data_IF_746748649437
#
_entry.id   IF_746748649437
#
_cell.length_a   1.000
_cell.length_b   1.000
_cell.length_c   1.000
_cell.angle_alpha   90.00
_cell.angle_beta   90.00
_cell.angle_gamma   90.00
#
_symmetry.space_group_name_H-M   'P 1'
#
loop_
_entity.id
_entity.type
_entity.pdbx_description
1 polymer ?
#
# COMPACT_ATOMS: atom_id res chain seq x y z
N UNK A 1 -5.73 20.55 42.01
CA UNK A 1 -6.01 19.45 40.77
C UNK A 1 -4.81 18.46 41.42
N UNK A 2 -5.64 17.19 40.80
CA UNK A 2 -4.64 15.88 41.16
C UNK A 2 -3.18 15.90 40.41
N UNK A 3 -2.26 15.28 40.73
CA UNK A 3 -1.06 14.73 39.97
C UNK A 3 -1.80 13.66 39.14
N UNK A 4 -1.62 14.25 37.84
CA UNK A 4 -1.32 13.52 36.48
C UNK A 4 0.23 13.26 35.96
N UNK A 5 0.10 11.47 36.23
CA UNK A 5 1.34 10.76 35.70
C UNK A 5 1.05 9.62 34.29
N UNK A 6 2.04 9.62 33.38
CA UNK A 6 2.02 8.23 32.28
C UNK A 6 2.77 7.62 32.87
N UNK A 7 2.96 6.26 32.16
CA UNK A 7 3.73 5.09 32.34
C UNK A 7 4.38 5.07 31.30
N UNK A 8 5.47 4.79 30.61
CA UNK A 8 5.98 4.71 29.57
C UNK A 8 7.03 3.54 29.49
N UNK A 9 7.28 3.14 28.20
CA UNK A 9 8.15 1.82 28.11
C UNK A 9 9.74 1.96 27.94
N UNK A 10 10.96 1.66 28.47
CA UNK A 10 12.49 2.12 28.41
C UNK A 10 13.02 2.41 26.94
N UNK A 11 12.15 1.33 26.28
CA UNK A 11 13.01 1.12 24.99
C UNK A 11 12.59 1.62 23.50
N UNK A 12 11.30 2.29 23.92
CA UNK A 12 10.34 3.16 23.03
C UNK A 12 9.96 4.66 23.11
N UNK A 13 9.98 4.63 25.00
CA UNK A 13 9.21 5.42 25.41
C UNK A 13 7.53 5.70 25.25
N UNK A 14 7.44 4.32 24.38
CA UNK A 14 5.47 4.13 24.33
C UNK A 14 4.90 4.42 25.63
N UNK A 15 3.66 5.11 25.61
CA UNK A 15 3.15 5.22 26.64
C UNK A 15 2.03 3.67 26.91
N UNK A 16 2.28 3.64 28.13
CA UNK A 16 2.09 2.17 28.62
C UNK A 16 0.84 2.78 29.08
N UNK A 17 0.11 3.22 29.98
CA UNK A 17 -0.74 3.89 31.10
C UNK A 17 -0.81 5.15 31.23
N UNK A 18 -1.95 5.65 32.01
CA UNK A 18 -2.12 6.62 32.36
C UNK A 18 -2.65 6.36 34.22
N UNK A 19 -2.24 7.37 35.28
CA UNK A 19 -2.55 7.70 36.51
C UNK A 19 -3.29 9.01 37.22
N UNK A 20 -4.23 8.90 37.67
CA UNK A 20 -4.89 9.96 38.13
C UNK A 20 -4.63 10.25 39.84
N UNK A 21 -4.34 10.62 40.09
CA UNK A 21 -3.67 10.48 41.83
C UNK A 21 -3.54 9.16 42.15
N UNK A 22 -3.04 8.30 41.88
CA UNK A 22 -3.47 6.84 41.92
C UNK A 22 -1.83 6.66 41.54
N UNK A 23 -1.34 5.38 42.53
CA UNK A 23 0.10 5.01 42.20
C UNK A 23 0.69 4.13 41.29
N UNK A 24 1.43 4.36 40.07
CA UNK A 24 2.09 3.57 39.30
C UNK A 24 2.26 1.58 39.94
N UNK A 25 1.88 1.27 38.85
CA UNK A 25 2.77 -0.20 39.09
C UNK A 25 4.34 -0.66 39.60
N UNK A 26 4.25 -0.89 40.23
CA UNK A 26 6.32 -1.05 40.94
C UNK A 26 7.12 -1.28 39.69
N UNK A 27 8.14 -0.44 39.94
CA UNK A 27 8.75 -0.74 38.58
C UNK A 27 8.55 0.12 37.52
N UNK A 28 7.06 0.75 37.14
CA UNK A 28 6.93 1.68 35.70
C UNK A 28 7.78 2.95 35.85
N UNK A 29 8.78 3.05 34.66
CA UNK A 29 9.19 4.67 34.49
C UNK A 29 7.29 5.54 34.48
N UNK A 30 7.88 6.46 34.90
CA UNK A 30 6.53 7.39 35.14
C UNK A 30 7.21 8.75 34.57
N UNK A 31 6.22 9.44 33.95
CA UNK A 31 6.74 11.24 33.53
C UNK A 31 5.25 12.11 34.49
N UNK A 32 5.33 13.00 34.80
CA UNK A 32 4.48 14.06 35.36
C UNK A 32 4.24 14.88 34.54
N UNK A 33 2.51 14.86 34.24
CA UNK A 33 1.96 15.44 33.29
C UNK A 33 1.13 16.36 33.86
N UNK A 34 0.78 17.34 32.47
CA UNK A 34 -0.16 18.33 33.19
C UNK A 34 -1.55 17.71 32.88
N UNK A 35 -3.15 18.35 33.06
CA UNK A 35 -4.45 17.99 32.65
C UNK A 35 -4.12 17.69 31.08
N UNK A 36 -4.19 19.16 30.43
CA UNK A 36 -4.00 19.45 29.08
C UNK A 36 -3.07 18.53 28.22
N UNK A 37 -2.09 17.94 28.87
CA UNK A 37 -0.87 16.70 27.76
C UNK A 37 -2.03 15.27 28.43
N UNK A 38 -2.53 15.72 28.94
CA UNK A 38 -3.34 13.57 29.45
C UNK A 38 -4.64 13.83 28.87
N UNK A 39 -5.48 14.87 28.84
CA UNK A 39 -6.62 15.02 27.79
C UNK A 39 -6.30 15.25 26.21
N UNK A 40 -5.13 15.88 25.89
CA UNK A 40 -4.45 15.51 24.43
C UNK A 40 -4.37 13.66 24.30
N UNK A 41 -3.60 13.36 25.09
CA UNK A 41 -2.93 11.66 24.74
C UNK A 41 -3.84 10.89 24.99
N UNK A 42 -5.04 11.15 25.42
CA UNK A 42 -6.92 10.50 25.45
C UNK A 42 -7.52 10.45 23.98
N UNK A 43 -7.26 11.86 23.61
CA UNK A 43 -7.91 12.41 22.29
C UNK A 43 -7.07 11.85 20.99
N UNK A 44 -5.74 11.57 21.38
CA UNK A 44 -4.72 10.90 20.26
C UNK A 44 -4.14 9.70 20.44
N UNK A 45 -4.85 8.76 20.68
CA UNK A 45 -4.64 7.76 20.92
C UNK A 45 -2.81 6.94 20.20
N UNK A 46 -2.29 6.55 20.58
CA UNK A 46 -0.89 6.28 20.31
C UNK A 46 0.11 7.33 18.82
N UNK A 47 -0.15 8.70 19.45
CA UNK A 47 0.51 9.61 18.35
C UNK A 47 1.47 10.43 19.59
N UNK A 48 1.55 10.52 20.92
CA UNK A 48 2.44 10.78 21.83
C UNK A 48 3.43 9.12 22.16
N UNK A 49 4.23 9.74 22.61
CA UNK A 49 5.85 8.54 23.00
C UNK A 49 6.45 10.18 24.72
N UNK A 50 6.94 9.37 25.42
CA UNK A 50 8.02 9.89 26.40
C UNK A 50 9.33 9.76 25.58
N UNK A 51 10.01 10.83 25.51
CA UNK A 51 11.25 11.49 24.79
C UNK A 51 12.24 12.19 26.10
N UNK A 52 13.29 11.37 26.27
CA UNK A 52 14.35 11.93 27.59
C UNK A 52 13.29 12.27 28.75
N UNK A 53 12.20 11.62 29.13
CA UNK A 53 10.84 12.15 30.52
C UNK A 53 10.81 13.13 30.02
N UNK A 54 10.15 13.39 28.64
CA UNK A 54 9.14 14.45 28.30
C UNK A 54 8.45 14.11 27.55
N UNK A 55 7.20 14.48 27.65
CA UNK A 55 6.16 13.77 26.26
C UNK A 55 5.77 14.58 24.89
N UNK A 56 6.56 13.89 23.71
CA UNK A 56 6.46 14.35 22.62
C UNK A 56 5.80 13.70 21.74
N UNK A 57 5.42 14.33 20.74
CA UNK A 57 4.47 14.11 19.45
C UNK A 57 4.67 12.78 18.95
N UNK A 58 4.77 11.38 18.34
CA UNK A 58 5.02 10.26 18.15
C UNK A 58 5.29 11.21 16.30
N UNK A 59 6.47 11.68 15.33
CA UNK A 59 6.55 11.46 14.46
C UNK A 59 7.15 10.54 13.37
N UNK A 60 5.78 10.41 12.50
CA UNK A 60 6.83 9.25 11.44
C UNK A 60 7.86 9.85 10.50
N UNK A 61 8.36 8.83 10.76
CA UNK A 61 9.82 9.73 9.42
C UNK A 61 8.67 9.45 8.22
N UNK A 62 9.43 10.26 7.13
CA UNK A 62 9.38 10.44 6.15
C UNK A 62 9.56 9.27 5.12
N UNK A 63 10.70 8.16 5.66
CA UNK A 63 11.07 7.41 4.52
C UNK A 63 10.12 6.18 5.48
N UNK A 64 8.97 5.91 6.65
CA UNK A 64 8.60 5.08 7.01
C UNK A 64 7.39 5.57 6.10
N UNK A 65 6.65 6.50 6.07
CA UNK A 65 5.57 7.05 5.25
C UNK A 65 5.39 6.79 3.90
N UNK A 66 6.67 6.64 2.76
CA UNK A 66 6.84 6.25 1.91
C UNK A 66 7.51 4.96 1.67
N UNK A 67 8.02 4.40 2.35
CA UNK A 67 8.01 2.78 2.33
C UNK A 67 6.32 2.64 2.59
N UNK A 68 5.64 2.99 3.51
CA UNK A 68 4.14 2.04 3.11
C UNK A 68 3.38 3.03 1.76
N UNK A 69 3.60 3.60 1.19
CA UNK A 69 3.05 4.22 0.38
C UNK A 69 3.11 3.45 -1.43
N UNK A 70 4.52 2.79 -1.22
CA UNK A 70 5.37 2.23 -2.09
C UNK A 70 4.77 0.55 -1.79
N UNK A 71 4.22 0.55 -0.74
CA UNK A 71 3.55 -0.99 -0.76
C UNK A 71 2.75 -1.20 -1.43
N UNK A 72 1.63 0.10 -0.87
CA UNK A 72 0.11 0.05 -1.11
C UNK A 72 0.19 0.48 -2.41
N UNK A 73 1.30 0.76 -3.34
CA UNK A 73 1.32 1.32 -4.58
C UNK A 73 1.36 -0.09 -5.44
N UNK A 74 2.28 -1.11 -4.93
CA UNK A 74 2.49 -2.09 -5.47
C UNK A 74 1.59 -3.07 -5.32
N UNK A 75 0.69 -3.26 -4.40
CA UNK A 75 -0.69 -3.69 -4.47
C UNK A 75 -1.60 -3.44 -5.34
N UNK A 76 -1.84 -2.27 -5.63
CA UNK A 76 -3.14 -1.18 -6.23
C UNK A 76 -2.20 -2.10 -7.96
N UNK A 77 -1.19 -1.95 -8.07
CA UNK A 77 -0.20 -1.88 -9.25
C UNK A 77 -0.94 -3.70 -9.58
N UNK A 78 -0.64 -4.68 -8.25
CA UNK A 78 -0.92 -6.48 -8.69
C UNK A 78 -2.02 -6.26 -9.01
N UNK A 79 -3.55 -5.76 -8.09
CA UNK A 79 -4.48 -5.94 -8.48
C UNK A 79 -5.02 -5.54 -9.84
N UNK A 80 -4.27 -4.14 -10.62
CA UNK A 80 -5.04 -4.02 -11.57
C UNK A 80 -4.39 -4.62 -12.77
N UNK A 81 -2.94 -5.29 -12.70
CA UNK A 81 -2.22 -6.57 -13.46
C UNK A 81 -3.13 -7.71 -13.72
N UNK A 82 -3.86 -7.99 -12.28
CA UNK A 82 -4.73 -9.06 -12.03
C UNK A 82 -5.51 -9.06 -12.67
N UNK A 83 -6.59 -7.87 -12.90
CA UNK A 83 -7.49 -7.57 -13.67
C UNK A 83 -7.64 -7.77 -15.28
N UNK A 84 -6.29 -6.75 -15.33
CA UNK A 84 -6.25 -6.15 -16.81
C UNK A 84 -5.55 -7.99 -17.73
N UNK A 85 -5.23 -8.65 -17.20
CA UNK A 85 -4.91 -10.00 -17.83
C UNK A 85 -5.85 -10.68 -18.32
N UNK A 86 -6.66 -10.28 -19.33
CA UNK A 86 -7.51 -11.00 -20.15
C UNK A 86 -7.42 -12.23 -20.38
N UNK A 87 -7.99 -13.18 -20.89
CA UNK A 87 -7.92 -14.49 -21.08
C UNK A 87 -7.25 -14.67 -22.65
N UNK A 88 -6.59 -15.52 -22.94
CA UNK A 88 -5.22 -16.02 -23.79
C UNK A 88 -6.53 -16.12 -24.55
N UNK A 89 -5.97 -15.07 -25.78
CA UNK A 89 -6.84 -15.27 -27.32
C UNK A 89 -6.31 -16.32 -28.50
N UNK A 90 -6.44 -17.39 -29.05
CA UNK A 90 -6.35 -18.59 -29.22
C UNK A 90 -6.35 -17.81 -31.16
N UNK A 91 -5.36 -17.71 -31.92
CA UNK A 91 -5.72 -17.31 -33.01
C UNK A 91 -5.13 -18.49 -33.87
N UNK A 92 -5.78 -19.00 -35.27
CA UNK A 92 -5.44 -19.96 -36.42
C UNK A 92 -4.70 -19.10 -37.34
N UNK A 93 -3.41 -19.17 -37.20
CA UNK A 93 -2.68 -18.57 -38.26
C UNK A 93 -2.97 -20.09 -39.46
N UNK A 94 -2.39 -18.97 -41.32
CA UNK A 94 -3.05 -19.41 -42.25
C UNK A 94 -2.63 -20.84 -42.91
N UNK A 95 -1.39 -21.20 -41.80
CA UNK A 95 -0.49 -22.80 -41.83
C UNK A 95 -1.76 -23.73 -41.10
N UNK A 96 -2.67 -22.89 -40.58
CA UNK A 96 -3.70 -24.01 -39.34
C UNK A 96 -3.40 -24.33 -37.91
N UNK A 97 -2.23 -23.53 -37.84
CA UNK A 97 -1.68 -23.40 -36.25
C UNK A 97 -2.22 -22.46 -35.70
N UNK A 98 -2.84 -23.21 -34.44
CA UNK A 98 -3.50 -22.14 -33.58
C UNK A 98 -2.25 -21.56 -32.49
N UNK A 99 -2.15 -20.57 -32.32
CA UNK A 99 -1.37 -19.91 -31.55
C UNK A 99 -2.26 -18.88 -30.23
N UNK A 100 -2.04 -19.07 -29.24
CA UNK A 100 -2.30 -18.27 -27.75
C UNK A 100 -1.55 -17.08 -27.36
N UNK A 101 -1.95 -16.03 -27.23
CA UNK A 101 -1.29 -14.82 -27.15
C UNK A 101 -2.83 -14.09 -26.20
N UNK A 102 -1.06 -13.36 -24.64
CA UNK A 102 -2.13 -12.84 -23.89
C UNK A 102 -2.05 -10.99 -24.22
N UNK A 103 -3.33 -10.96 -24.55
CA UNK A 103 -3.36 -9.23 -25.39
C UNK A 103 -4.11 -8.71 -24.85
N UNK A 104 -4.06 -7.48 -24.50
CA UNK A 104 -5.24 -6.31 -23.81
C UNK A 104 -6.68 -6.28 -24.69
N UNK A 105 -7.19 -5.79 -24.68
CA UNK A 105 -8.55 -5.96 -24.84
C UNK A 105 -8.66 -4.82 -26.66
N UNK A 106 -7.67 -4.20 -26.84
CA UNK A 106 -7.77 -3.08 -27.78
C UNK A 106 -6.37 -4.18 -28.69
N UNK A 107 -5.20 -4.80 -28.31
CA UNK A 107 -4.81 -5.83 -29.11
C UNK A 107 -5.53 -7.13 -29.37
N UNK A 108 -6.51 -7.41 -28.49
CA UNK A 108 -7.51 -8.60 -29.14
C UNK A 108 -8.56 -7.91 -30.28
N UNK A 109 -9.18 -6.73 -30.08
CA UNK A 109 -9.94 -6.23 -31.50
C UNK A 109 -8.91 -5.86 -32.87
N UNK A 110 -7.73 -5.47 -32.70
CA UNK A 110 -6.80 -5.19 -33.71
C UNK A 110 -6.29 -6.89 -34.17
N UNK A 111 -6.19 -7.74 -34.04
CA UNK A 111 -6.27 -9.00 -33.87
C UNK A 111 -7.50 -10.00 -34.97
N UNK A 112 -8.27 -9.72 -34.33
CA UNK A 112 -9.78 -9.96 -34.44
C UNK A 112 -10.04 -9.47 -36.15
N UNK A 113 -9.66 -8.03 -36.02
CA UNK A 113 -9.85 -7.07 -37.39
C UNK A 113 -8.67 -7.42 -38.68
N UNK A 114 -7.55 -7.49 -38.24
CA UNK A 114 -6.29 -8.27 -39.20
C UNK A 114 -7.02 -9.77 -39.51
N UNK A 115 -7.60 -10.68 -38.64
CA UNK A 115 -8.07 -11.88 -39.11
C UNK A 115 -9.16 -11.95 -40.10
N UNK A 116 -9.81 -10.98 -40.14
CA UNK A 116 -11.19 -11.05 -40.72
C UNK A 116 -10.48 -10.40 -42.26
N UNK A 117 -9.53 -9.49 -42.04
CA UNK A 117 -8.97 -8.46 -43.40
C UNK A 117 -8.04 -9.94 -44.04
N UNK A 118 -7.74 -11.10 -43.25
CA UNK A 118 -6.56 -11.96 -43.75
C UNK A 118 -7.56 -13.18 -44.89
N UNK A 119 -9.06 -13.49 -43.74
CA UNK A 119 -9.89 -14.24 -44.42
C UNK A 119 -10.38 -13.84 -45.96
N UNK A 120 -10.51 -12.55 -45.89
CA UNK A 120 -11.02 -11.75 -46.75
C UNK A 120 -9.70 -11.59 -48.32
N UNK A 121 -8.60 -11.12 -47.68
CA UNK A 121 -7.47 -10.95 -48.56
C UNK A 121 -6.94 -12.09 -49.30
N UNK A 122 -6.83 -12.96 -48.26
CA UNK A 122 -5.98 -14.21 -48.44
C UNK A 122 -4.65 -13.44 -48.30
N UNK A 123 -4.41 -12.82 -47.70
CA UNK A 123 -2.75 -12.06 -47.32
C UNK A 123 -2.41 -11.31 -46.50
N UNK A 124 -1.56 -10.83 -45.81
CA UNK A 124 -0.87 -10.38 -45.29
C UNK A 124 -0.49 -9.12 -45.36
N UNK A 125 -0.94 -8.05 -44.70
CA UNK A 125 -0.74 -6.48 -44.93
C UNK A 125 0.58 -6.46 -44.70
N UNK A 126 1.85 -6.21 -45.53
CA UNK A 126 3.13 -6.30 -45.40
C UNK A 126 3.75 -4.89 -43.74
N UNK A 127 3.08 -4.56 -43.41
CA UNK A 127 3.05 -3.52 -42.46
C UNK A 127 2.59 -3.69 -40.98
N UNK A 128 2.26 -4.70 -40.45
CA UNK A 128 1.76 -5.27 -39.23
C UNK A 128 3.24 -5.01 -38.60
N UNK A 129 4.01 -3.74 -37.99
CA UNK A 129 4.73 -4.17 -37.06
C UNK A 129 4.27 -4.25 -35.49
N UNK A 130 4.23 -5.44 -35.12
CA UNK A 130 4.22 -5.97 -33.79
C UNK A 130 5.05 -5.35 -33.15
N UNK A 131 5.05 -4.16 -32.47
CA UNK A 131 6.08 -3.71 -31.46
C UNK A 131 6.22 -4.45 -30.64
N UNK A 132 7.03 -5.52 -30.26
CA UNK A 132 7.30 -6.30 -29.13
C UNK A 132 9.00 -5.14 -28.71
N UNK A 133 7.68 -4.74 -27.11
CA UNK A 133 8.37 -3.91 -26.02
C UNK A 133 8.15 -4.55 -25.01
#
# INVERSE_FOLDING_TARGET
>A
MGQKSSAYLNDTGAIAAFYDDSRASEGALTVNIVDSQWQTCLAQPRQWHVDDGVLAAVHQSADTVLAAAQIAQMLRLNTAYATTVQQPVTFKTAAGVSAEFDTDSDSQTILMQATQGYVLANAVPSDVRLGVH
#
